data_IF_204884988112
#
_entry.id   IF_204884988112
#
_cell.length_a   1.000
_cell.length_b   1.000
_cell.length_c   1.000
_cell.angle_alpha   90.00
_cell.angle_beta   90.00
_cell.angle_gamma   90.00
#
_symmetry.space_group_name_H-M   'P 1'
#
loop_
_entity.id
_entity.type
_entity.pdbx_description
1 polymer ?
#
# COMPACT_ATOMS: atom_id res chain seq x y z
N UNK A 1 37.15 -14.40 -0.45
CA UNK A 1 35.99 -13.48 -1.46
C UNK A 1 35.03 -13.06 -0.74
N UNK A 2 34.92 -11.95 0.06
CA UNK A 2 33.75 -11.37 1.14
C UNK A 2 32.58 -10.49 0.16
N UNK A 3 31.58 -11.23 -0.24
CA UNK A 3 30.62 -10.72 -1.36
C UNK A 3 29.76 -10.12 0.20
N UNK A 4 30.38 -8.26 -0.69
CA UNK A 4 29.44 -7.04 0.52
C UNK A 4 27.87 -7.23 -0.44
N UNK A 5 26.94 -7.74 0.01
CA UNK A 5 25.58 -7.34 0.07
C UNK A 5 25.74 -6.07 0.19
N UNK A 6 25.56 -5.12 -0.86
CA UNK A 6 24.84 -3.56 -0.54
C UNK A 6 23.39 -3.94 0.04
N UNK A 7 23.06 -3.55 1.24
CA UNK A 7 21.41 -3.21 1.66
C UNK A 7 20.96 -2.78 0.38
N UNK A 8 20.05 -3.45 -0.09
CA UNK A 8 19.19 -2.85 -1.58
C UNK A 8 18.61 -1.72 -0.68
N UNK A 9 18.71 -0.72 -0.78
CA UNK A 9 17.47 0.33 0.13
C UNK A 9 16.07 0.05 -0.73
N UNK A 10 15.14 0.11 0.26
CA UNK A 10 13.45 -0.57 -0.21
C UNK A 10 13.22 0.92 -1.27
N UNK A 11 12.64 0.26 -2.15
CA UNK A 11 12.17 1.32 -2.99
C UNK A 11 10.96 1.56 -3.01
N UNK A 12 10.79 3.09 -2.05
CA UNK A 12 9.89 3.65 -1.96
C UNK A 12 9.11 4.85 -2.39
N UNK A 13 8.08 4.37 -2.88
CA UNK A 13 7.09 5.55 -3.60
C UNK A 13 6.41 6.27 -2.57
N UNK A 14 6.04 7.50 -2.78
CA UNK A 14 5.47 8.33 -2.07
C UNK A 14 4.32 8.77 -2.86
N UNK A 15 3.23 9.39 -2.09
CA UNK A 15 1.77 10.00 -3.33
C UNK A 15 1.12 9.99 -1.85
N UNK A 16 0.53 11.33 -2.19
CA UNK A 16 -0.10 11.96 -1.21
C UNK A 16 -2.06 11.76 -2.05
N UNK A 17 -2.77 11.59 -0.99
CA UNK A 17 -3.82 10.61 -1.63
C UNK A 17 -5.44 11.33 -0.45
N UNK A 18 -5.83 12.26 -0.92
CA UNK A 18 -6.88 12.91 -0.01
C UNK A 18 -6.50 13.27 0.54
N UNK A 19 -5.21 13.95 0.53
CA UNK A 19 -4.63 14.82 1.59
C UNK A 19 -3.89 13.67 2.88
N UNK A 20 -3.89 12.55 2.81
CA UNK A 20 -3.21 11.53 3.12
C UNK A 20 -1.74 11.15 2.53
N UNK A 21 -0.40 11.13 3.93
CA UNK A 21 0.63 10.61 2.71
C UNK A 21 1.17 9.01 3.15
N UNK A 22 0.95 8.50 1.95
CA UNK A 22 0.53 7.26 1.28
C UNK A 22 2.43 6.71 0.97
N UNK A 23 2.85 5.85 1.83
CA UNK A 23 4.06 5.23 1.51
C UNK A 23 4.02 4.03 1.11
N UNK A 24 4.31 3.38 -0.38
CA UNK A 24 4.23 1.63 -0.81
C UNK A 24 6.04 1.62 -1.00
N UNK A 25 6.28 0.87 0.42
CA UNK A 25 7.83 -0.08 0.23
C UNK A 25 7.99 -0.73 -0.32
N UNK A 26 8.65 -1.42 -1.61
CA UNK A 26 9.32 -2.40 -1.98
C UNK A 26 10.11 -3.05 -1.15
N UNK A 27 9.91 -3.80 -0.45
CA UNK A 27 11.35 -5.08 0.24
C UNK A 27 11.46 -6.19 -1.19
N UNK A 28 12.85 -6.72 -0.75
CA UNK A 28 13.49 -7.84 -1.28
C UNK A 28 12.05 -8.92 -1.82
N UNK A 29 11.43 -9.44 -0.10
CA UNK A 29 10.83 -10.34 0.29
C UNK A 29 9.39 -9.67 0.16
N UNK A 30 8.57 -8.87 0.07
CA UNK A 30 7.77 -8.28 0.54
C UNK A 30 7.38 -6.80 -0.31
N UNK A 31 6.29 -6.53 0.17
CA UNK A 31 5.75 -5.10 0.29
C UNK A 31 4.98 -4.79 1.59
N UNK A 32 5.21 -3.46 1.95
CA UNK A 32 4.59 -2.48 3.04
C UNK A 32 3.35 -1.87 2.62
N UNK A 33 2.88 -1.11 3.32
CA UNK A 33 1.80 0.06 2.84
C UNK A 33 1.68 0.69 3.94
N UNK A 34 1.94 1.99 3.69
CA UNK A 34 2.10 3.00 5.27
C UNK A 34 1.37 4.36 5.00
N UNK A 35 0.31 5.11 5.89
CA UNK A 35 -0.29 5.46 5.67
C UNK A 35 -0.31 6.83 6.61
N UNK A 36 -0.41 7.94 6.80
CA UNK A 36 0.20 8.72 7.68
C UNK A 36 1.34 8.07 8.81
N UNK A 37 2.47 7.49 8.08
CA UNK A 37 3.40 6.81 9.07
C UNK A 37 2.61 5.81 9.83
N UNK A 38 1.13 5.00 9.93
CA UNK A 38 0.66 3.91 10.27
C UNK A 38 1.05 2.87 9.14
N UNK A 39 1.71 1.93 9.57
CA UNK A 39 2.20 0.52 8.75
C UNK A 39 0.15 -0.04 8.67
N UNK A 40 -0.13 -0.53 7.61
CA UNK A 40 -1.34 -1.01 7.55
C UNK A 40 -1.23 -2.38 6.11
N UNK A 41 -2.29 -3.57 6.82
CA UNK A 41 -2.17 -4.44 6.14
C UNK A 41 -2.99 -4.36 4.84
N UNK A 42 -2.41 -5.18 4.04
CA UNK A 42 -3.25 -5.59 2.28
C UNK A 42 -3.39 -6.89 2.36
N UNK A 43 -4.08 -7.77 1.60
CA UNK A 43 -4.10 -9.12 0.75
C UNK A 43 -3.78 -8.59 -0.88
N UNK A 44 -2.22 -9.72 -1.10
CA UNK A 44 -1.94 -9.23 -2.59
C UNK A 44 -2.78 -10.89 -3.02
N UNK A 45 -3.58 -10.65 -4.09
CA UNK A 45 -4.25 -11.90 -4.96
C UNK A 45 -4.03 -11.81 -6.02
N UNK A 46 -4.26 -12.52 -6.99
CA UNK A 46 -4.18 -13.06 -8.13
C UNK A 46 -4.45 -11.59 -9.22
N UNK A 47 -6.03 -11.29 -9.23
CA UNK A 47 -6.55 -10.01 -9.40
C UNK A 47 -6.25 -8.78 -9.26
N UNK A 48 -5.59 -8.61 -7.89
CA UNK A 48 -4.81 -7.25 -7.36
C UNK A 48 -4.77 -7.34 -6.15
N UNK A 49 -5.01 -5.99 -5.61
CA UNK A 49 -4.51 -5.72 -4.08
C UNK A 49 -6.07 -5.02 -3.39
N UNK A 50 -5.87 -5.94 -2.39
CA UNK A 50 -6.96 -5.32 -1.26
C UNK A 50 -6.75 -4.91 -0.11
N UNK A 51 -7.40 -3.81 0.61
CA UNK A 51 -7.03 -3.32 1.53
C UNK A 51 -7.62 -4.76 3.00
N UNK A 52 -6.77 -4.68 4.02
CA UNK A 52 -7.22 -5.51 5.31
C UNK A 52 -8.74 -4.51 5.54
N UNK A 53 -8.84 -3.61 5.68
CA UNK A 53 -10.09 -3.16 6.19
C UNK A 53 -11.69 -2.81 5.42
N UNK A 54 -10.93 -3.34 4.19
CA UNK A 54 -11.98 -2.75 2.71
C UNK A 54 -11.61 -4.27 1.86
N UNK A 55 -11.75 -5.87 2.38
CA UNK A 55 -11.66 -7.36 1.63
C UNK A 55 -12.94 -7.56 1.24
N UNK A 56 -13.99 -6.82 1.52
CA UNK A 56 -15.32 -7.20 1.01
C UNK A 56 -15.48 -6.69 -0.32
N UNK A 57 -14.59 -5.93 -0.76
CA UNK A 57 -14.57 -5.19 -2.30
C UNK A 57 -13.71 -5.95 -3.49
N UNK A 58 -13.81 -5.81 -4.85
CA UNK A 58 -13.14 -6.12 -5.74
C UNK A 58 -11.77 -5.81 -5.81
N UNK A 59 -10.71 -6.82 -5.92
CA UNK A 59 -8.98 -6.05 -5.90
C UNK A 59 -9.29 -4.92 -6.83
N UNK A 60 -8.22 -4.55 -6.20
CA UNK A 60 -7.49 -2.82 -7.27
C UNK A 60 -6.59 -3.46 -7.78
N UNK A 61 -6.30 -3.21 -9.05
CA UNK A 61 -4.79 -3.43 -10.05
C UNK A 61 -3.55 -2.80 -9.35
N UNK A 62 -3.22 -1.71 -8.49
CA UNK A 62 -2.79 -1.16 -7.82
C UNK A 62 -2.73 -1.21 -6.41
N UNK A 63 -1.63 -0.74 -5.73
CA UNK A 63 -2.12 -0.90 -4.14
C UNK A 63 -1.95 0.85 -4.11
N UNK A 64 -1.87 1.75 -4.83
CA UNK A 64 -2.50 3.20 -4.89
C UNK A 64 -3.51 3.37 -5.19
N UNK A 65 -4.32 2.53 -6.56
CA UNK A 65 -5.94 2.16 -6.27
C UNK A 65 -6.70 1.96 -5.87
N UNK A 66 -6.22 0.56 -4.78
CA UNK A 66 -6.52 0.19 -3.43
C UNK A 66 -7.10 1.48 -2.56
N UNK A 67 -5.95 1.98 -2.02
CA UNK A 67 -5.90 3.33 -0.96
C UNK A 67 -6.97 4.56 -1.62
N UNK A 68 -7.05 4.45 -2.88
CA UNK A 68 -7.69 5.53 -3.35
C UNK A 68 -9.16 5.69 -2.94
N UNK A 69 -9.86 3.95 -3.89
CA UNK A 69 -11.16 3.41 -3.40
C UNK A 69 -11.17 3.70 -1.81
N UNK A 70 -10.49 3.02 -0.72
CA UNK A 70 -10.49 3.12 0.45
C UNK A 70 -10.86 4.72 0.81
N UNK A 71 -10.28 5.42 0.39
CA UNK A 71 -10.53 7.05 0.89
C UNK A 71 -12.15 7.70 0.74
N UNK A 72 -12.11 7.32 -1.17
CA UNK A 72 -13.22 7.97 -1.49
C UNK A 72 -14.55 7.10 -0.77
N UNK A 73 -14.47 5.90 -0.49
CA UNK A 73 -15.60 5.36 0.51
C UNK A 73 -15.50 5.74 2.11
N UNK A 74 -14.62 5.95 2.31
CA UNK A 74 -14.47 6.02 4.19
C UNK A 74 -14.95 7.83 3.99
N UNK A 75 -14.88 8.62 3.06
CA UNK A 75 -15.03 9.92 2.85
C UNK A 75 -17.13 9.67 3.02
N UNK A 76 -17.42 8.93 2.18
CA UNK A 76 -18.70 8.40 1.74
C UNK A 76 -19.68 8.04 2.46
N UNK A 77 -19.00 7.30 3.82
CA UNK A 77 -19.44 6.58 4.63
C UNK A 77 -19.36 8.08 5.87
N UNK A 78 -18.92 9.22 6.13
CA UNK A 78 -19.28 9.68 7.44
C UNK A 78 -20.06 11.26 7.07
N UNK A 79 -20.88 10.91 6.01
CA UNK A 79 -21.99 11.87 5.63
C UNK A 79 -23.07 11.93 5.72
#
# INVERSE_FOLDING_TARGET
MASTKKPVDPQVERHDIHGHAVEIRKLTDHQELWIDGERRKFFAVESGYLLFDDVFRKPYPSLQDAVKAYFEHYASSNK
#
